data_IF_677892279370
#
_entry.id   IF_677892279370
#
_cell.length_a   1.000
_cell.length_b   1.000
_cell.length_c   1.000
_cell.angle_alpha   90.00
_cell.angle_beta   90.00
_cell.angle_gamma   90.00
#
_symmetry.space_group_name_H-M   'P 1'
#
loop_
_entity.id
_entity.type
_entity.pdbx_description
1 polymer ?
#
# COMPACT_ATOMS: atom_id res chain seq x y z
N UNK A 1 -41.45 -9.39 42.52
CA UNK A 1 -41.67 -8.00 41.07
C UNK A 1 -40.01 -7.60 41.16
N UNK A 2 -39.11 -7.46 42.05
CA UNK A 2 -37.96 -6.85 41.92
C UNK A 2 -36.90 -6.96 41.36
N UNK A 3 -36.74 -8.69 40.33
CA UNK A 3 -35.87 -8.98 39.98
C UNK A 3 -36.35 -8.59 38.51
N UNK A 4 -36.83 -8.31 38.22
CA UNK A 4 -37.39 -8.30 36.58
C UNK A 4 -37.49 -6.39 35.84
N UNK A 5 -37.61 -5.72 36.87
CA UNK A 5 -36.98 -4.58 36.90
C UNK A 5 -35.49 -4.07 36.51
N UNK A 6 -35.04 -4.80 37.61
CA UNK A 6 -32.88 -4.83 37.18
C UNK A 6 -32.80 -5.51 36.01
N UNK A 7 -33.58 -6.90 35.63
CA UNK A 7 -33.16 -6.91 34.34
C UNK A 7 -33.14 -6.31 32.91
N UNK A 8 -34.27 -5.97 33.30
CA UNK A 8 -34.54 -4.76 32.00
C UNK A 8 -33.74 -3.56 32.17
N UNK A 9 -33.51 -3.22 33.03
CA UNK A 9 -32.40 -1.42 33.37
C UNK A 9 -31.33 -2.54 32.85
N UNK A 10 -30.61 -4.00 32.74
CA UNK A 10 -29.44 -4.51 32.57
C UNK A 10 -29.63 -4.43 30.96
N UNK A 11 -30.93 -4.70 30.36
CA UNK A 11 -31.15 -5.05 28.83
C UNK A 11 -30.63 -3.24 28.33
N UNK A 12 -31.45 -2.42 28.63
CA UNK A 12 -31.31 -0.89 28.52
C UNK A 12 -30.15 0.28 28.72
N UNK A 13 -29.73 -1.13 29.57
CA UNK A 13 -27.80 -0.05 29.62
C UNK A 13 -27.20 -1.03 28.74
N UNK A 14 -27.00 -1.86 28.31
CA UNK A 14 -26.31 -2.81 27.56
C UNK A 14 -26.31 -2.10 25.50
N UNK A 15 -28.03 -2.30 25.67
CA UNK A 15 -28.23 -1.21 24.39
C UNK A 15 -27.97 -0.16 24.18
N UNK A 16 -27.67 0.97 25.48
CA UNK A 16 -27.55 2.48 25.05
C UNK A 16 -25.83 2.87 25.01
N UNK A 17 -25.08 1.69 25.90
CA UNK A 17 -23.35 1.32 25.81
C UNK A 17 -23.31 1.17 24.08
N UNK A 18 -23.74 0.10 23.74
CA UNK A 18 -23.78 -0.19 22.13
C UNK A 18 -24.06 1.05 21.41
N UNK A 19 -24.69 1.78 21.47
CA UNK A 19 -25.60 3.03 20.85
C UNK A 19 -24.31 4.20 20.53
N UNK A 20 -23.39 4.31 22.32
CA UNK A 20 -22.64 5.22 22.36
C UNK A 20 -21.41 4.80 21.50
N UNK A 21 -20.89 3.62 21.99
CA UNK A 21 -19.94 2.73 21.41
C UNK A 21 -19.91 3.02 19.59
N UNK A 22 -20.86 2.71 19.04
CA UNK A 22 -21.50 3.15 17.63
C UNK A 22 -21.00 4.84 16.98
N UNK A 23 -22.03 5.67 17.97
CA UNK A 23 -21.83 6.89 18.11
C UNK A 23 -20.11 7.86 17.71
N UNK A 24 -19.78 7.14 19.23
CA UNK A 24 -18.31 7.61 19.05
C UNK A 24 -17.38 6.85 17.98
N UNK A 25 -17.66 5.72 17.68
CA UNK A 25 -16.84 5.23 16.79
C UNK A 25 -17.25 6.16 15.20
N UNK A 26 -18.31 6.35 14.93
CA UNK A 26 -18.61 7.24 13.50
C UNK A 26 -18.38 8.67 13.71
N UNK A 27 -18.38 8.85 15.04
CA UNK A 27 -17.69 10.78 15.34
C UNK A 27 -16.64 10.69 15.27
N UNK A 28 -15.17 9.57 15.82
CA UNK A 28 -13.92 9.51 15.59
C UNK A 28 -13.00 9.67 14.11
N UNK A 29 -14.18 8.39 13.36
CA UNK A 29 -14.07 8.15 12.46
C UNK A 29 -13.96 9.28 11.17
N UNK A 30 -15.30 9.88 11.38
CA UNK A 30 -15.37 11.43 10.81
C UNK A 30 -14.51 12.28 11.37
N UNK A 31 -14.19 12.35 12.55
CA UNK A 31 -13.29 13.92 12.68
C UNK A 31 -11.87 13.59 12.92
N UNK A 32 -11.32 12.47 12.28
CA UNK A 32 -9.90 12.43 12.25
C UNK A 32 -8.82 12.19 11.49
N UNK A 33 -9.15 13.01 10.36
CA UNK A 33 -8.54 13.07 9.33
C UNK A 33 -8.96 14.98 8.79
N UNK A 34 -8.10 15.83 9.81
CA UNK A 34 -7.66 17.08 9.73
C UNK A 34 -6.20 17.30 9.71
N UNK A 35 -5.80 16.80 8.08
CA UNK A 35 -4.67 17.20 7.82
C UNK A 35 -4.28 18.85 8.17
N UNK A 36 -3.70 19.10 9.08
CA UNK A 36 -3.69 20.33 9.44
C UNK A 36 -2.30 20.76 8.22
N UNK A 37 -2.31 22.00 7.29
CA UNK A 37 -1.36 22.21 6.72
C UNK A 37 -0.29 23.37 7.27
N UNK A 38 1.04 22.62 7.09
CA UNK A 38 1.76 23.50 7.86
C UNK A 38 2.10 24.53 6.52
N UNK A 39 1.87 25.94 7.00
CA UNK A 39 2.28 27.04 6.38
C UNK A 39 3.80 27.28 6.76
N UNK A 40 4.43 28.45 5.20
CA UNK A 40 5.75 28.20 5.91
C UNK A 40 6.12 29.59 6.34
N UNK A 41 7.88 29.27 6.65
CA UNK A 41 8.11 30.39 7.03
C UNK A 41 9.44 30.96 5.79
N UNK A 42 8.43 31.89 5.44
CA UNK A 42 9.91 32.36 4.11
C UNK A 42 10.67 33.54 4.62
N UNK A 43 11.72 33.62 5.12
CA UNK A 43 12.64 34.97 4.40
C UNK A 43 14.28 34.51 4.25
N UNK A 44 14.96 35.30 3.36
CA UNK A 44 16.19 34.96 3.03
C UNK A 44 16.76 34.71 2.17
N UNK A 45 17.75 34.46 1.19
CA UNK A 45 18.11 35.92 0.61
C UNK A 45 18.28 35.35 -1.25
N UNK A 46 17.98 36.40 -2.06
CA UNK A 46 18.13 35.99 -3.25
C UNK A 46 19.86 36.77 -3.60
N UNK A 47 20.37 35.51 -4.08
CA UNK A 47 21.66 36.02 -4.69
C UNK A 47 21.80 35.17 -5.81
N UNK A 48 22.69 35.74 -7.03
CA UNK A 48 22.96 35.58 -8.20
C UNK A 48 23.08 34.50 -8.74
N UNK A 49 22.26 34.00 -9.71
CA UNK A 49 22.77 33.07 -10.64
C UNK A 49 24.40 33.29 -11.53
N UNK A 50 25.18 32.20 -11.15
CA UNK A 50 26.59 32.19 -12.32
C UNK A 50 26.59 30.53 -12.71
N UNK A 51 26.49 29.50 -13.63
CA UNK A 51 25.94 28.72 -14.03
C UNK A 51 27.41 27.60 -13.80
N UNK A 52 26.70 26.75 -12.97
CA UNK A 52 28.01 25.38 -12.96
C UNK A 52 27.06 24.39 -13.39
N UNK A 53 27.82 24.09 -14.27
CA UNK A 53 27.77 22.27 -14.68
C UNK A 53 26.69 22.00 -14.54
N UNK A 54 26.06 21.06 -15.74
CA UNK A 54 25.15 20.08 -15.73
C UNK A 54 25.65 18.41 -15.41
N UNK A 55 25.15 18.07 -14.59
CA UNK A 55 25.57 16.76 -14.16
C UNK A 55 24.62 15.97 -15.23
N UNK A 56 24.91 14.61 -15.67
CA UNK A 56 24.20 14.01 -17.19
C UNK A 56 22.92 13.54 -16.68
N UNK A 57 21.50 14.23 -17.26
CA UNK A 57 20.15 14.32 -17.06
C UNK A 57 19.73 12.47 -17.20
N UNK A 58 18.99 12.47 -16.06
CA UNK A 58 18.63 10.91 -15.99
C UNK A 58 16.72 11.25 -16.59
N UNK A 59 16.57 12.22 -16.92
CA UNK A 59 15.69 12.84 -17.41
C UNK A 59 14.60 12.48 -18.92
N UNK A 60 15.29 11.50 -19.45
CA UNK A 60 14.89 10.96 -20.90
C UNK A 60 13.37 9.86 -19.99
N UNK A 61 12.42 10.27 -20.52
CA UNK A 61 10.99 9.28 -20.19
C UNK A 61 11.27 8.13 -20.79
N UNK A 62 11.27 7.31 -19.47
CA UNK A 62 11.37 5.97 -19.91
C UNK A 62 10.52 5.31 -20.64
N UNK A 63 11.60 4.71 -21.51
CA UNK A 63 11.16 3.52 -23.02
C UNK A 63 9.75 2.63 -22.64
N UNK A 64 10.00 2.50 -21.18
CA UNK A 64 8.58 1.43 -20.66
C UNK A 64 7.95 1.95 -19.68
N UNK A 65 7.01 2.41 -20.16
CA UNK A 65 6.07 3.05 -18.61
C UNK A 65 5.04 2.08 -18.23
N UNK A 66 4.82 0.90 -18.32
CA UNK A 66 4.03 -0.37 -17.71
C UNK A 66 5.08 -0.57 -16.35
N UNK A 67 3.83 -0.77 -15.72
CA UNK A 67 4.36 -1.09 -13.81
C UNK A 67 3.51 -2.49 -13.62
N UNK A 68 4.06 -3.47 -13.19
CA UNK A 68 3.54 -4.89 -12.35
C UNK A 68 3.73 -4.07 -11.22
N UNK A 69 2.83 -4.32 -10.29
CA UNK A 69 2.70 -4.67 -8.48
C UNK A 69 2.29 -5.49 -8.09
N UNK A 70 3.63 -6.22 -7.87
CA UNK A 70 3.57 -7.55 -7.47
C UNK A 70 3.43 -7.23 -6.10
N UNK A 71 2.38 -8.17 -5.35
CA UNK A 71 2.15 -8.12 -3.76
C UNK A 71 0.92 -9.17 -3.61
N UNK A 72 0.00 -8.84 -2.17
CA UNK A 72 -0.23 -9.75 -1.29
C UNK A 72 -2.17 -9.02 -0.90
N UNK A 73 -2.53 -9.23 -0.01
CA UNK A 73 -3.79 -8.68 0.10
C UNK A 73 -3.61 -7.20 0.20
N UNK A 74 -3.05 -6.75 0.48
CA UNK A 74 -2.71 -4.98 0.42
C UNK A 74 -2.41 -4.08 -0.78
N UNK A 75 -1.70 -5.61 -1.80
CA UNK A 75 -1.56 -4.80 -3.69
C UNK A 75 -2.98 -5.05 -3.86
N UNK A 76 -4.46 -6.33 -4.11
CA UNK A 76 -5.02 -6.61 -4.58
C UNK A 76 -6.23 -5.42 -3.61
N UNK A 77 -5.83 -4.76 -2.83
CA UNK A 77 -7.23 -4.15 -2.31
C UNK A 77 -8.24 -4.75 -1.12
N UNK A 78 -7.75 -5.59 -0.79
CA UNK A 78 -9.05 -6.36 0.29
C UNK A 78 -9.00 -5.09 1.89
N UNK A 79 -10.34 -5.13 2.00
CA UNK A 79 -11.27 -6.36 1.90
C UNK A 79 -12.15 -5.45 0.75
N UNK A 80 -11.60 -4.38 0.27
CA UNK A 80 -12.22 -3.68 -1.03
C UNK A 80 -12.11 -4.94 -2.06
N UNK A 81 -12.23 -3.89 -3.63
CA UNK A 81 -11.97 -4.56 -5.01
C UNK A 81 -10.48 -4.08 -5.81
N UNK A 82 -10.13 -4.53 -6.40
CA UNK A 82 -9.10 -4.28 -7.48
C UNK A 82 -9.59 -2.90 -8.05
N UNK A 83 -10.34 -2.21 -7.51
CA UNK A 83 -10.77 -0.81 -8.19
C UNK A 83 -10.55 -0.28 -7.07
N UNK A 84 -10.50 -0.09 -5.69
CA UNK A 84 -10.31 0.51 -4.97
C UNK A 84 -8.49 0.42 -4.49
N UNK A 85 -7.93 -0.16 -5.03
CA UNK A 85 -6.39 -0.92 -4.74
C UNK A 85 -5.44 0.61 -5.13
N UNK A 86 -4.38 0.37 -4.15
CA UNK A 86 -3.57 1.36 -4.54
C UNK A 86 -2.92 1.51 -5.80
N UNK A 87 -2.84 0.11 -6.74
CA UNK A 87 -2.33 0.36 -7.78
C UNK A 87 -3.37 1.10 -8.72
N UNK A 88 -4.35 1.00 -8.72
CA UNK A 88 -5.71 1.46 -9.43
C UNK A 88 -5.69 3.30 -9.48
N UNK A 89 -4.96 3.75 -8.43
CA UNK A 89 -5.14 4.88 -7.87
C UNK A 89 -3.48 5.57 -8.23
N UNK A 90 -2.24 4.89 -8.26
CA UNK A 90 -1.22 4.80 -9.60
C UNK A 90 -1.69 4.96 -10.96
N UNK A 91 -2.36 4.23 -11.41
CA UNK A 91 -2.73 4.26 -12.83
C UNK A 91 -3.24 5.58 -13.53
N UNK A 92 -4.33 6.30 -12.63
CA UNK A 92 -5.20 7.64 -12.65
C UNK A 92 -4.32 8.28 -11.93
N UNK A 93 -3.49 8.60 -11.34
CA UNK A 93 -2.46 9.59 -11.22
C UNK A 93 -1.46 9.62 -12.28
N UNK A 94 -0.64 8.68 -12.54
CA UNK A 94 0.76 8.72 -13.60
C UNK A 94 0.34 8.81 -14.90
N UNK A 95 -1.32 8.57 -15.13
CA UNK A 95 -1.91 7.91 -16.73
C UNK A 95 -0.65 6.81 -17.39
N UNK A 96 -0.69 6.29 -16.97
CA UNK A 96 0.46 5.33 -16.99
C UNK A 96 -0.17 3.12 -17.16
N UNK A 97 0.11 2.41 -17.51
CA UNK A 97 -0.54 0.99 -17.87
C UNK A 97 -0.13 0.37 -16.28
N UNK A 98 -0.64 0.50 -15.98
CA UNK A 98 -0.72 -0.30 -14.38
C UNK A 98 -1.26 -1.79 -13.71
N UNK A 99 -0.37 -3.25 -13.84
CA UNK A 99 -0.99 -3.97 -13.52
C UNK A 99 -0.99 -4.61 -11.92
N UNK A 100 -2.09 -4.60 -11.98
CA UNK A 100 -2.37 -5.06 -10.00
C UNK A 100 -2.42 -6.58 -9.97
N UNK A 101 -1.18 -7.26 -9.82
CA UNK A 101 -0.69 -8.67 -9.51
C UNK A 101 -0.45 -8.90 -8.02
N UNK A 102 -1.89 -8.59 -7.19
CA UNK A 102 -2.36 -8.65 -5.53
C UNK A 102 -2.76 -9.77 -5.38
N UNK A 103 -2.40 -10.89 -4.50
CA UNK A 103 -3.28 -11.93 -4.56
C UNK A 103 -3.59 -12.15 -2.98
N UNK A 104 -4.70 -12.15 -2.32
CA UNK A 104 -4.60 -12.36 -1.08
C UNK A 104 -4.42 -13.37 -0.09
N UNK A 105 -4.19 -13.61 0.62
CA UNK A 105 -3.19 -14.51 1.73
C UNK A 105 -2.14 -15.23 1.35
N UNK A 106 -1.19 -14.42 0.65
CA UNK A 106 0.36 -14.87 0.36
C UNK A 106 1.69 -14.19 0.88
N UNK A 107 2.82 -15.11 1.20
CA UNK A 107 4.04 -14.20 1.23
C UNK A 107 4.92 -14.62 -0.02
N UNK A 108 5.99 -13.79 0.17
CA UNK A 108 7.39 -13.78 -0.38
C UNK A 108 7.28 -14.92 -1.55
N UNK A 109 7.49 -16.30 -0.50
CA UNK A 109 7.87 -17.55 -0.87
C UNK A 109 7.08 -17.65 -2.44
N UNK A 110 5.11 -17.62 -1.98
CA UNK A 110 4.06 -17.42 -2.91
C UNK A 110 4.16 -16.29 -3.98
N UNK A 111 4.80 -15.20 -3.51
CA UNK A 111 5.04 -14.31 -5.25
C UNK A 111 6.14 -14.65 -5.49
N UNK A 112 7.30 -15.40 -5.49
CA UNK A 112 8.21 -15.86 -6.03
C UNK A 112 8.04 -17.31 -6.54
N UNK A 113 7.10 -17.62 -6.74
CA UNK A 113 6.56 -18.95 -7.29
C UNK A 113 5.69 -18.30 -8.43
N UNK A 114 5.15 -17.63 -8.73
CA UNK A 114 4.23 -16.59 -9.62
C UNK A 114 4.51 -15.67 -10.72
N UNK A 115 6.15 -15.41 -10.16
CA UNK A 115 6.97 -14.28 -11.20
C UNK A 115 6.92 -14.40 -12.36
N UNK A 116 7.07 -15.31 -13.03
CA UNK A 116 7.07 -15.65 -14.62
C UNK A 116 5.53 -14.85 -15.01
N UNK A 117 4.33 -15.53 -14.62
CA UNK A 117 3.02 -15.14 -15.32
C UNK A 117 2.68 -14.05 -14.76
N UNK A 118 2.96 -13.33 -13.58
CA UNK A 118 2.35 -12.22 -13.06
C UNK A 118 3.39 -11.06 -13.56
N UNK A 119 4.77 -11.23 -13.54
CA UNK A 119 5.60 -10.58 -13.73
C UNK A 119 6.22 -10.25 -15.27
N UNK A 120 6.93 -11.15 -15.57
CA UNK A 120 7.95 -11.20 -16.76
C UNK A 120 6.87 -11.72 -17.59
N UNK A 121 5.95 -12.04 -18.22
CA UNK A 121 4.68 -11.78 -19.16
C UNK A 121 4.56 -10.66 -19.62
N UNK A 122 4.45 -10.36 -18.93
CA UNK A 122 3.64 -8.31 -19.03
C UNK A 122 5.10 -7.60 -19.27
N UNK A 123 6.34 -7.80 -19.55
CA UNK A 123 7.44 -6.96 -19.99
C UNK A 123 7.25 -5.92 -19.29
N UNK A 124 7.02 -5.60 -18.01
CA UNK A 124 6.87 -4.31 -17.58
C UNK A 124 7.91 -3.40 -17.86
N UNK A 125 8.13 -2.14 -17.12
CA UNK A 125 9.84 -1.40 -17.32
C UNK A 125 10.07 -1.41 -16.18
N UNK A 126 9.07 -1.44 -15.12
CA UNK A 126 9.35 -1.58 -13.66
C UNK A 126 8.39 -2.49 -12.53
N UNK A 127 8.57 -3.15 -11.58
CA UNK A 127 7.71 -3.99 -10.94
C UNK A 127 7.52 -3.01 -9.06
N UNK A 128 6.89 -3.23 -8.66
CA UNK A 128 6.76 -2.85 -7.30
C UNK A 128 6.32 -3.90 -6.68
N UNK A 129 7.18 -4.71 -5.56
CA UNK A 129 7.26 -6.23 -4.69
C UNK A 129 7.03 -5.06 -3.71
N UNK A 130 5.25 -5.78 -3.21
CA UNK A 130 4.86 -5.29 -2.21
C UNK A 130 4.40 -6.24 -0.98
N UNK A 131 5.49 -7.15 -0.09
CA UNK A 131 5.29 -8.32 0.51
C UNK A 131 5.97 -8.65 1.86
N UNK A 132 5.61 -8.95 2.45
CA UNK A 132 5.99 -9.27 3.90
C UNK A 132 5.12 -9.66 5.34
N UNK A 133 3.87 -9.30 4.75
CA UNK A 133 2.78 -9.44 5.73
C UNK A 133 2.36 -10.81 5.76
N UNK A 134 1.95 -11.50 4.58
CA UNK A 134 1.56 -12.52 4.71
C UNK A 134 2.54 -13.44 5.63
N UNK A 135 4.48 -13.37 5.60
CA UNK A 135 5.12 -14.00 6.15
C UNK A 135 5.25 -13.67 7.73
N UNK A 136 4.99 -12.49 8.11
CA UNK A 136 4.82 -12.45 9.32
C UNK A 136 4.08 -13.27 10.07
N UNK A 137 2.60 -12.62 9.44
CA UNK A 137 1.84 -13.73 10.27
C UNK A 137 1.78 -15.33 10.37
N UNK A 138 2.53 -16.10 9.28
CA UNK A 138 2.80 -17.43 8.99
C UNK A 138 4.08 -17.80 9.91
N UNK A 139 4.97 -16.64 10.39
CA UNK A 139 5.93 -17.20 11.37
C UNK A 139 6.98 -17.56 10.06
N UNK A 140 7.00 -16.67 8.93
CA UNK A 140 8.12 -17.21 8.28
C UNK A 140 9.64 -16.66 9.30
N UNK A 141 10.70 -17.35 8.64
CA UNK A 141 12.13 -16.41 9.55
C UNK A 141 12.27 -15.19 8.70
N UNK A 142 13.05 -14.60 9.71
CA UNK A 142 13.61 -13.67 8.48
C UNK A 142 14.88 -13.82 7.57
N UNK A 143 15.05 -14.76 7.64
CA UNK A 143 16.18 -15.09 6.59
C UNK A 143 15.39 -15.61 5.73
N UNK A 144 14.29 -16.69 5.57
CA UNK A 144 13.56 -17.20 4.55
C UNK A 144 12.96 -15.98 3.86
N UNK A 145 12.22 -15.02 4.56
CA UNK A 145 11.78 -13.64 4.01
C UNK A 145 12.77 -12.85 2.93
N UNK A 146 14.03 -12.64 3.36
CA UNK A 146 15.22 -12.18 3.29
C UNK A 146 15.40 -12.73 1.85
N UNK A 147 15.75 -14.40 1.90
CA UNK A 147 16.33 -14.87 0.81
C UNK A 147 15.67 -14.57 -0.57
N UNK A 148 13.92 -14.87 -0.58
CA UNK A 148 12.97 -14.58 -1.00
C UNK A 148 12.94 -13.64 -1.40
N UNK A 149 13.12 -12.61 -1.14
CA UNK A 149 12.61 -11.34 -1.32
C UNK A 149 14.10 -10.96 -2.60
N UNK A 150 15.48 -11.02 -1.59
CA UNK A 150 16.34 -11.26 -2.62
C UNK A 150 16.18 -12.08 -3.91
N UNK A 151 15.67 -12.90 -3.83
CA UNK A 151 15.42 -13.39 -4.88
C UNK A 151 14.39 -12.78 -6.04
N UNK A 152 13.44 -12.52 -5.76
CA UNK A 152 12.88 -11.86 -6.42
C UNK A 152 13.25 -10.57 -7.01
N UNK A 153 13.86 -9.65 -6.37
CA UNK A 153 14.64 -8.70 -6.96
C UNK A 153 15.57 -8.97 -7.89
N UNK A 154 16.22 -10.23 -7.99
CA UNK A 154 17.49 -10.47 -8.91
C UNK A 154 16.65 -11.35 -10.13
N UNK A 155 15.15 -11.59 -10.26
CA UNK A 155 14.78 -11.88 -11.31
C UNK A 155 14.50 -10.51 -12.01
N UNK A 156 13.89 -9.53 -11.53
CA UNK A 156 13.93 -8.36 -11.81
C UNK A 156 14.66 -8.22 -12.80
N UNK A 157 15.88 -7.81 -12.02
CA UNK A 157 17.21 -7.13 -12.67
C UNK A 157 17.39 -8.10 -14.01
N UNK A 158 17.70 -9.58 -14.07
CA UNK A 158 17.64 -10.16 -14.55
C UNK A 158 17.31 -9.89 -15.79
N UNK A 159 15.88 -9.54 -15.60
CA UNK A 159 14.93 -9.19 -16.99
C UNK A 159 15.05 -7.90 -17.83
N UNK A 160 15.73 -7.27 -16.87
CA UNK A 160 16.11 -5.67 -17.19
C UNK A 160 15.05 -4.67 -16.75
N UNK A 161 13.70 -5.43 -15.75
CA UNK A 161 12.75 -4.91 -15.01
C UNK A 161 13.90 -4.12 -13.29
N UNK A 162 13.37 -2.38 -13.27
CA UNK A 162 13.55 -1.41 -12.60
C UNK A 162 12.53 -1.58 -11.29
#
# INVERSE_FOLDING_TARGET
>A
MRTYRSQIRLIQISVILTLIVMIVGAVNVWTGIEAEPIEGEETAENGTLDPAEEEPDGNAPPANTKIVCLGDSFTFGYPGQIEDSWPRHVADRLNVEVINSGKVHQNTSDLLKRYEEDVRVHEPGRVVIFAGVGDALRGVSLEEFKRDLTELVEKAEADGIR
#
